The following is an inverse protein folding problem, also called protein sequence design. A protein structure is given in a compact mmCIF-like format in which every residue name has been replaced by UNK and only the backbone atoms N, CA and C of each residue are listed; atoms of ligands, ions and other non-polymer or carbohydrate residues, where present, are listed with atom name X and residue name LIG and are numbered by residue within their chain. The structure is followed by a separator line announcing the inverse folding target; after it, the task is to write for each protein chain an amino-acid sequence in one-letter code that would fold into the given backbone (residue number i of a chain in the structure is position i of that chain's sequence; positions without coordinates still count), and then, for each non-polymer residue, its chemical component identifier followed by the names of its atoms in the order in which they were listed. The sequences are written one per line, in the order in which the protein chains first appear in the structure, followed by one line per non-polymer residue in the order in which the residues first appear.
data_IF_270102152517
#
_entry.id   IF_270102152517
#
_cell.length_a   1.000
_cell.length_b   1.000
_cell.length_c   1.000
_cell.angle_alpha   90.00
_cell.angle_beta   90.00
_cell.angle_gamma   90.00
#
_symmetry.space_group_name_H-M   'P 1'
#
loop_
_entity.id
_entity.type
_entity.pdbx_description
1 polymer ?
#
# COMPACT_ATOMS: atom_id res chain seq x y z
N UNK A 1 3.69 -13.47 15.52
CA UNK A 1 3.08 -14.83 15.24
C UNK A 1 2.51 -14.01 14.04
N UNK A 2 1.56 -13.29 14.31
CA UNK A 2 0.80 -13.35 12.24
C UNK A 2 2.04 -12.55 11.41
N UNK A 3 2.64 -11.70 11.49
CA UNK A 3 3.80 -11.12 11.11
C UNK A 3 4.87 -12.00 10.86
N UNK A 4 5.24 -13.11 11.64
CA UNK A 4 6.00 -13.92 11.20
C UNK A 4 5.46 -15.09 9.66
N UNK A 5 4.60 -15.40 10.20
CA UNK A 5 4.05 -16.10 8.97
C UNK A 5 3.23 -15.18 7.46
N UNK A 6 2.93 -13.85 8.01
CA UNK A 6 2.50 -12.60 6.38
C UNK A 6 3.84 -12.39 5.93
N UNK A 7 4.81 -11.79 6.76
CA UNK A 7 5.84 -11.31 5.98
C UNK A 7 7.37 -11.85 6.37
N UNK A 8 7.39 -12.53 7.60
CA UNK A 8 8.06 -14.12 7.96
C UNK A 8 8.53 -14.97 7.28
N UNK A 9 7.55 -15.76 6.34
CA UNK A 9 7.64 -16.47 5.61
C UNK A 9 7.24 -17.62 6.04
N UNK A 10 7.07 -18.11 7.42
CA UNK A 10 7.39 -19.20 8.03
C UNK A 10 5.45 -20.20 7.56
N UNK A 11 5.80 -21.40 7.95
CA UNK A 11 4.53 -21.79 7.38
C UNK A 11 4.17 -22.26 9.06
N UNK A 12 2.08 -22.20 9.21
CA UNK A 12 1.76 -22.16 10.32
C UNK A 12 2.09 -23.05 11.39
N UNK A 13 2.45 -24.12 10.72
CA UNK A 13 3.64 -24.92 11.54
C UNK A 13 4.45 -25.08 12.64
N UNK A 14 5.05 -24.25 11.70
CA UNK A 14 6.64 -23.36 12.49
C UNK A 14 6.57 -22.20 13.32
N UNK A 15 5.71 -21.64 12.85
CA UNK A 15 5.39 -20.45 13.79
C UNK A 15 4.17 -20.73 14.57
N UNK A 16 3.61 -21.73 14.60
CA UNK A 16 2.62 -22.50 15.98
C UNK A 16 3.96 -22.73 17.13
N UNK A 17 5.45 -24.37 16.58
CA UNK A 17 5.75 -24.48 17.63
C UNK A 17 7.10 -23.31 18.22
N UNK A 18 7.51 -22.25 17.52
CA UNK A 18 8.09 -21.47 18.24
C UNK A 18 7.54 -20.51 18.68
N UNK A 19 5.89 -20.26 18.52
CA UNK A 19 5.04 -19.24 19.70
C UNK A 19 4.58 -20.49 20.84
N UNK A 20 5.01 -21.41 20.74
CA UNK A 20 4.35 -22.66 21.56
C UNK A 20 2.82 -22.65 21.91
N UNK A 21 2.38 -22.39 20.78
CA UNK A 21 0.66 -21.95 20.00
C UNK A 21 -0.01 -23.62 19.46
N UNK A 22 -1.17 -24.08 19.34
CA UNK A 22 -1.94 -24.65 18.03
C UNK A 22 -2.13 -24.11 17.07
N UNK A 23 -1.45 -25.00 16.08
CA UNK A 23 -1.44 -24.55 14.70
C UNK A 23 -2.89 -23.81 14.34
N UNK A 24 -4.19 -24.00 14.68
CA UNK A 24 -5.39 -23.68 14.44
C UNK A 24 -5.29 -22.16 14.99
N UNK A 25 -4.93 -21.74 15.81
CA UNK A 25 -4.66 -20.36 16.73
C UNK A 25 -4.33 -19.64 15.73
N UNK A 26 -2.65 -19.79 15.66
CA UNK A 26 -2.10 -19.32 14.09
C UNK A 26 -2.44 -19.04 12.92
N UNK A 27 -3.50 -20.15 12.54
CA UNK A 27 -4.02 -20.11 11.55
C UNK A 27 -5.64 -19.19 11.49
N UNK A 28 -6.20 -19.07 12.23
CA UNK A 28 -7.11 -18.50 12.52
C UNK A 28 -6.82 -16.76 13.36
N UNK A 29 -5.61 -16.52 13.39
CA UNK A 29 -5.32 -15.17 13.50
C UNK A 29 -5.01 -14.30 12.16
N UNK A 30 -4.44 -15.15 11.39
CA UNK A 30 -3.54 -14.97 10.35
C UNK A 30 -4.90 -14.42 9.44
N UNK A 31 -5.90 -15.52 9.16
CA UNK A 31 -7.06 -15.32 8.48
C UNK A 31 -7.77 -13.97 8.99
N UNK A 32 -7.65 -13.90 10.09
CA UNK A 32 -8.55 -12.48 10.52
C UNK A 32 -7.69 -11.41 9.95
N UNK A 33 -6.55 -11.54 10.16
CA UNK A 33 -5.47 -10.32 9.68
C UNK A 33 -5.62 -10.01 8.32
N UNK A 34 -5.89 -11.20 7.27
CA UNK A 34 -5.95 -10.74 6.09
C UNK A 34 -7.31 -10.39 5.46
N UNK A 35 -8.18 -10.90 6.29
CA UNK A 35 -9.86 -10.33 6.79
C UNK A 35 -9.47 -8.30 6.58
N UNK A 36 -8.74 -8.38 8.08
CA UNK A 36 -8.79 -6.82 8.19
C UNK A 36 -7.74 -5.85 7.14
N UNK A 37 -6.80 -6.50 6.84
CA UNK A 37 -6.26 -6.08 5.56
C UNK A 37 -6.55 -5.81 4.30
N UNK A 38 -7.86 -6.80 3.23
CA UNK A 38 -8.49 -6.70 2.57
C UNK A 38 -9.67 -5.60 2.63
N UNK A 39 -10.24 -4.95 3.96
CA UNK A 39 -11.36 -4.25 4.69
C UNK A 39 -10.57 -2.65 4.52
N UNK A 40 -9.16 -2.90 5.03
CA UNK A 40 -8.48 -1.64 5.32
C UNK A 40 -8.14 -1.32 3.70
N UNK A 41 -7.52 -2.02 3.46
CA UNK A 41 -7.28 -1.75 1.59
C UNK A 41 -8.41 -1.36 0.59
N UNK A 42 -8.93 -0.34 0.32
CA UNK A 42 -9.63 0.05 -0.49
C UNK A 42 -9.61 -0.82 -2.02
N UNK A 43 -10.50 -2.25 -1.92
CA UNK A 43 -9.67 -2.45 -3.33
C UNK A 43 -10.46 -1.39 -4.41
N UNK A 44 -9.27 -0.52 -5.09
CA UNK A 44 -9.89 0.47 -6.18
C UNK A 44 -10.16 -0.38 -6.89
N UNK A 45 -11.57 -0.39 -7.31
CA UNK A 45 -12.77 -0.65 -8.29
C UNK A 45 -11.70 -0.21 -9.54
N UNK A 46 -11.95 -1.06 -10.72
CA UNK A 46 -11.09 -0.62 -11.46
C UNK A 46 -11.23 0.45 -11.88
N UNK A 47 -12.79 0.96 -11.85
CA UNK A 47 -12.83 2.65 -12.21
C UNK A 47 -12.06 3.77 -11.23
N UNK A 48 -12.09 3.79 -10.28
CA UNK A 48 -11.43 4.57 -9.56
C UNK A 48 -9.88 4.43 -9.21
N UNK A 49 -9.02 3.58 -10.03
CA UNK A 49 -7.80 3.31 -10.30
C UNK A 49 -7.55 4.37 -11.64
N UNK A 50 -8.48 4.63 -12.43
CA UNK A 50 -8.44 5.20 -13.91
C UNK A 50 -8.53 6.34 -13.33
N UNK A 51 -9.56 6.63 -12.46
CA UNK A 51 -9.68 8.65 -12.17
C UNK A 51 -8.50 8.95 -11.41
N UNK A 52 -7.79 7.92 -10.46
CA UNK A 52 -6.88 8.19 -10.01
C UNK A 52 -5.12 8.28 -10.86
N UNK A 53 -5.30 7.52 -12.12
CA UNK A 53 -4.41 8.05 -12.86
C UNK A 53 -4.76 8.80 -13.54
N UNK A 54 -5.54 9.45 -13.87
CA UNK A 54 -6.44 10.80 -14.82
C UNK A 54 -6.00 11.44 -14.02
N UNK A 55 -6.10 11.97 -12.71
CA UNK A 55 -5.60 12.75 -11.74
C UNK A 55 -4.13 12.99 -11.79
N UNK A 56 -3.74 12.28 -11.61
CA UNK A 56 -2.05 12.12 -11.56
C UNK A 56 -1.38 12.53 -12.99
N UNK A 57 -1.72 12.04 -13.67
CA UNK A 57 -1.65 12.79 -15.23
C UNK A 57 -1.94 14.62 -15.40
N UNK A 58 -2.86 15.13 -14.57
CA UNK A 58 -3.41 16.10 -14.47
C UNK A 58 -2.51 17.12 -13.30
N UNK A 59 -2.26 16.45 -12.26
CA UNK A 59 -1.03 17.56 -11.82
C UNK A 59 0.18 17.22 -11.73
N UNK A 60 0.21 16.10 -12.51
CA UNK A 60 2.01 16.43 -13.39
C UNK A 60 2.08 17.30 -14.13
N UNK A 61 1.20 17.49 -14.96
CA UNK A 61 0.95 18.69 -16.20
C UNK A 61 1.33 20.03 -15.75
N UNK A 62 0.25 20.05 -14.50
CA UNK A 62 0.34 21.70 -13.94
C UNK A 62 1.63 21.64 -12.91
N UNK A 63 2.09 20.70 -12.39
CA UNK A 63 3.54 20.76 -11.79
C UNK A 63 4.80 21.32 -13.02
N UNK A 64 4.85 20.73 -13.97
CA UNK A 64 5.44 20.82 -15.05
C UNK A 64 5.31 22.15 -15.69
N UNK A 65 4.09 22.76 -15.92
CA UNK A 65 4.14 23.79 -15.87
C UNK A 65 4.16 25.61 -15.30
N UNK A 66 4.13 24.83 -13.78
CA UNK A 66 4.08 25.51 -12.33
C UNK A 66 5.83 25.75 -12.88
N UNK A 67 6.49 24.61 -12.51
CA UNK A 67 8.04 24.57 -12.81
C UNK A 67 8.51 25.34 -14.12
N UNK A 68 7.85 25.17 -15.09
CA UNK A 68 8.34 26.53 -16.11
C UNK A 68 7.87 27.58 -16.29
N UNK A 69 7.32 28.12 -15.17
CA UNK A 69 6.72 29.44 -15.31
C UNK A 69 8.05 29.93 -13.71
N UNK A 70 8.02 29.29 -13.18
CA UNK A 70 9.16 29.69 -11.70
C UNK A 70 10.34 30.02 -12.19
N UNK A 71 10.64 28.91 -13.49
CA UNK A 71 12.31 29.06 -14.33
C UNK A 71 11.87 30.27 -14.80
N UNK A 72 11.23 30.60 -15.67
CA UNK A 72 11.19 32.17 -16.74
C UNK A 72 10.67 33.06 -15.29
N UNK A 73 9.93 33.31 -14.69
CA UNK A 73 10.41 34.47 -13.63
C UNK A 73 11.39 34.38 -12.68
N UNK A 74 12.15 33.41 -12.34
CA UNK A 74 13.57 33.80 -12.31
C UNK A 74 14.92 34.14 -12.86
N UNK A 75 14.53 34.32 -14.03
CA UNK A 75 15.52 34.59 -15.05
C UNK A 75 15.10 36.13 -15.24
N UNK A 76 13.90 36.45 -14.89
CA UNK A 76 13.59 37.87 -15.49
C UNK A 76 13.72 38.89 -14.04
N UNK A 77 14.01 37.89 -13.35
CA UNK A 77 14.47 39.44 -11.84
C UNK A 77 15.69 39.13 -11.62
N UNK A 78 17.00 38.97 -12.95
CA UNK A 78 18.16 39.47 -12.85
C UNK A 78 18.36 40.85 -13.83
#
# INVERSE_FOLDING_TARGET
VVNAVLEGGLSYTEAARDFDLVAQTVHNWVTAEKKKRAEESPTATRGQVGELERRIRELEQENAFLKKAAAFFAKEQR
#
